data_IF_201131996359
#
_entry.id   IF_201131996359
#
_cell.length_a   1.000
_cell.length_b   1.000
_cell.length_c   1.000
_cell.angle_alpha   90.00
_cell.angle_beta   90.00
_cell.angle_gamma   90.00
#
_symmetry.space_group_name_H-M   'P 1'
#
loop_
_entity.id
_entity.type
_entity.pdbx_description
1 polymer ?
#
# COMPACT_ATOMS: atom_id res chain seq x y z
N UNK A 1 -50.89 -28.78 -39.45
CA UNK A 1 -49.79 -29.30 -39.99
C UNK A 1 -48.41 -27.79 -39.83
N UNK A 2 -48.92 -26.85 -39.32
CA UNK A 2 -49.09 -26.11 -38.31
C UNK A 2 -48.28 -27.00 -36.60
N UNK A 3 -46.89 -26.97 -37.56
CA UNK A 3 -45.55 -27.21 -35.94
C UNK A 3 -44.23 -26.78 -36.29
N UNK A 4 -44.00 -26.16 -36.98
CA UNK A 4 -42.70 -25.45 -37.48
C UNK A 4 -42.53 -24.28 -37.88
N UNK A 5 -43.55 -23.15 -37.06
CA UNK A 5 -42.87 -22.11 -37.53
C UNK A 5 -42.71 -20.90 -35.92
N UNK A 6 -42.43 -21.26 -34.80
CA UNK A 6 -42.03 -20.98 -33.50
C UNK A 6 -40.75 -21.41 -32.70
N UNK A 7 -39.77 -21.85 -33.26
CA UNK A 7 -38.50 -21.97 -33.35
C UNK A 7 -37.40 -21.02 -33.63
N UNK A 8 -37.85 -20.47 -35.09
CA UNK A 8 -37.11 -19.78 -35.38
C UNK A 8 -36.76 -18.46 -35.14
N UNK A 9 -38.49 -18.14 -34.29
CA UNK A 9 -38.39 -16.68 -33.23
C UNK A 9 -37.50 -16.74 -31.95
N UNK A 10 -37.37 -17.96 -31.12
CA UNK A 10 -36.62 -18.12 -30.04
C UNK A 10 -35.28 -18.16 -29.85
N UNK A 11 -34.33 -18.16 -30.93
CA UNK A 11 -32.99 -18.23 -31.09
C UNK A 11 -32.08 -16.97 -31.66
N UNK A 12 -32.94 -15.62 -32.14
CA UNK A 12 -32.09 -14.72 -32.56
C UNK A 12 -32.97 -13.24 -32.36
N UNK A 13 -32.87 -12.66 -30.62
CA UNK A 13 -32.42 -11.49 -30.52
C UNK A 13 -32.22 -11.50 -29.14
N UNK A 14 -30.94 -11.03 -28.56
CA UNK A 14 -30.83 -9.72 -27.18
C UNK A 14 -31.55 -10.49 -25.68
N UNK A 15 -30.44 -11.38 -25.37
CA UNK A 15 -29.00 -10.73 -24.13
C UNK A 15 -29.17 -9.37 -24.20
N UNK A 16 -29.77 -8.99 -22.99
CA UNK A 16 -29.24 -7.74 -22.56
C UNK A 16 -29.02 -7.78 -20.93
N UNK A 17 -28.44 -7.36 -20.50
CA UNK A 17 -27.62 -7.02 -19.49
C UNK A 17 -28.79 -6.48 -17.96
N UNK A 18 -29.78 -6.81 -16.90
CA UNK A 18 -29.98 -6.75 -16.07
C UNK A 18 -31.39 -7.76 -15.93
N UNK A 19 -31.06 -8.52 -14.60
CA UNK A 19 -32.32 -9.04 -13.64
C UNK A 19 -32.13 -10.37 -14.34
N UNK A 20 -31.61 -11.28 -13.37
CA UNK A 20 -31.57 -12.10 -12.72
C UNK A 20 -30.61 -12.88 -11.69
N UNK A 21 -30.85 -12.51 -10.21
CA UNK A 21 -30.36 -13.83 -9.37
C UNK A 21 -30.22 -12.58 -7.78
N UNK A 22 -31.12 -11.91 -7.23
CA UNK A 22 -31.37 -12.24 -6.22
C UNK A 22 -31.63 -14.01 -5.74
N UNK A 23 -31.09 -14.42 -5.02
CA UNK A 23 -31.48 -16.00 -3.66
C UNK A 23 -31.68 -17.06 -4.83
N UNK A 24 -30.16 -17.86 -4.14
CA UNK A 24 -30.70 -19.09 -4.07
C UNK A 24 -29.81 -19.51 -3.15
N UNK A 25 -29.53 -19.42 -1.52
CA UNK A 25 -29.14 -20.62 -0.76
C UNK A 25 -28.99 -22.30 -0.93
N UNK A 26 -28.65 -22.85 -1.18
CA UNK A 26 -28.36 -24.07 -0.85
C UNK A 26 -26.65 -24.83 -1.30
N UNK A 27 -26.40 -25.73 0.01
CA UNK A 27 -25.12 -26.28 -0.20
C UNK A 27 -24.39 -26.79 -1.21
N UNK A 28 -23.16 -27.09 -0.62
CA UNK A 28 -22.39 -28.21 -1.56
C UNK A 28 -20.87 -28.43 -0.94
N UNK A 29 -20.90 -29.99 -0.66
CA UNK A 29 -20.13 -30.07 0.13
C UNK A 29 -18.57 -30.29 -0.87
N UNK A 30 -17.59 -30.18 -1.14
CA UNK A 30 -16.29 -30.75 -1.40
C UNK A 30 -15.16 -30.26 -0.27
N UNK A 31 -14.91 -31.01 0.00
CA UNK A 31 -13.30 -31.77 1.12
C UNK A 31 -12.50 -32.13 0.11
N UNK A 32 -11.62 -31.79 -0.56
CA UNK A 32 -10.07 -32.46 -1.10
C UNK A 32 -9.31 -31.40 -0.91
N UNK A 33 -7.58 -32.06 -0.20
CA UNK A 33 -7.49 -33.17 0.68
C UNK A 33 -5.45 -33.07 1.08
N UNK A 34 -5.68 -33.05 2.16
CA UNK A 34 -4.36 -32.95 3.47
C UNK A 34 -3.50 -34.26 2.79
N UNK A 35 -1.99 -34.71 2.00
CA UNK A 35 -1.28 -35.63 2.72
C UNK A 35 -0.19 -35.36 1.83
N UNK A 36 1.14 -35.21 2.25
CA UNK A 36 2.17 -35.42 3.74
C UNK A 36 3.50 -34.62 3.34
N UNK A 37 3.95 -34.88 4.50
CA UNK A 37 5.42 -34.79 4.95
C UNK A 37 6.43 -36.07 4.58
N UNK A 38 7.48 -35.09 4.28
CA UNK A 38 8.90 -35.50 4.71
C UNK A 38 9.54 -36.89 4.20
N UNK A 39 10.26 -36.70 3.29
CA UNK A 39 11.84 -37.87 3.31
C UNK A 39 12.51 -37.09 1.75
N UNK A 40 13.74 -36.60 2.51
CA UNK A 40 14.97 -37.20 2.78
C UNK A 40 16.30 -37.33 1.89
N UNK A 41 17.23 -36.40 1.75
CA UNK A 41 18.89 -36.31 1.73
C UNK A 41 19.14 -35.46 0.54
N UNK A 42 20.72 -35.18 1.52
CA UNK A 42 21.19 -34.06 -0.07
C UNK A 42 22.02 -35.05 -0.24
N UNK A 43 22.92 -34.57 -1.26
CA UNK A 43 24.42 -34.73 -1.11
C UNK A 43 24.74 -33.66 -1.48
N UNK A 44 26.16 -33.45 -0.74
CA UNK A 44 27.50 -32.47 -1.20
C UNK A 44 27.99 -32.74 -2.64
N UNK A 45 28.34 -31.63 -3.08
CA UNK A 45 29.25 -32.21 -4.18
C UNK A 45 30.07 -30.33 -4.98
N UNK A 46 31.45 -30.53 -4.44
CA UNK A 46 31.85 -29.25 -5.17
C UNK A 46 32.11 -29.65 -6.35
N UNK A 47 32.15 -28.47 -7.47
CA UNK A 47 34.03 -28.53 -8.52
C UNK A 47 33.38 -27.73 -9.86
N UNK A 48 33.88 -27.19 -9.90
CA UNK A 48 34.84 -26.20 -10.92
C UNK A 48 34.37 -25.48 -12.27
N UNK A 49 34.92 -24.87 -12.60
CA UNK A 49 34.76 -23.90 -14.15
C UNK A 49 34.83 -24.91 -15.13
N UNK A 50 34.30 -24.47 -16.29
CA UNK A 50 35.30 -24.68 -17.49
C UNK A 50 33.96 -23.56 -18.67
N UNK A 51 34.93 -22.72 -19.22
CA UNK A 51 35.10 -21.87 -20.15
C UNK A 51 35.16 -22.61 -21.64
N UNK A 52 34.05 -22.02 -22.70
CA UNK A 52 34.34 -22.06 -24.21
C UNK A 52 33.51 -20.98 -24.60
N UNK A 53 33.45 -19.97 -25.48
CA UNK A 53 34.57 -19.55 -25.83
C UNK A 53 33.96 -19.96 -27.95
N UNK A 54 33.14 -18.93 -28.47
CA UNK A 54 34.00 -18.89 -30.06
C UNK A 54 32.84 -17.24 -30.13
N UNK A 55 33.75 -16.46 -30.12
CA UNK A 55 34.27 -15.44 -31.36
C UNK A 55 33.84 -14.78 -32.62
N UNK A 56 32.92 -13.72 -32.86
CA UNK A 56 34.29 -13.10 -33.70
C UNK A 56 32.87 -12.89 -35.27
N UNK A 57 32.62 -11.85 -35.69
CA UNK A 57 33.64 -10.41 -35.61
C UNK A 57 32.78 -9.95 -36.39
N UNK A 58 32.90 -8.29 -35.80
CA UNK A 58 33.01 -7.01 -36.17
C UNK A 58 32.19 -6.83 -38.17
N UNK A 59 32.17 -4.99 -38.23
CA UNK A 59 32.83 -3.84 -38.21
C UNK A 59 31.85 -2.85 -38.17
N UNK A 60 32.06 -1.67 -37.63
CA UNK A 60 31.85 -0.35 -37.74
C UNK A 60 32.34 -0.14 -39.47
N UNK A 61 31.82 1.23 -39.39
CA UNK A 61 32.16 2.28 -39.96
C UNK A 61 31.66 3.67 -39.64
N UNK A 62 32.28 4.44 -39.17
CA UNK A 62 31.92 6.46 -38.67
C UNK A 62 32.02 7.24 -40.04
N UNK A 63 31.41 8.56 -39.84
CA UNK A 63 32.11 9.71 -40.28
C UNK A 63 31.37 10.61 -40.03
N UNK A 64 31.94 12.03 -39.22
CA UNK A 64 31.13 12.77 -39.36
C UNK A 64 31.47 14.37 -40.43
N UNK A 65 30.53 15.52 -40.75
CA UNK A 65 30.92 16.83 -40.87
C UNK A 65 29.94 17.82 -41.56
N UNK A 66 29.93 18.83 -40.81
CA UNK A 66 29.45 20.43 -40.83
C UNK A 66 29.14 20.81 -42.49
N UNK A 67 27.85 21.68 -42.18
CA UNK A 67 27.41 23.00 -42.77
C UNK A 67 26.47 23.17 -42.55
N UNK A 68 26.10 24.84 -41.92
CA UNK A 68 26.56 26.33 -42.50
C UNK A 68 24.73 26.55 -42.68
N UNK A 69 24.57 27.79 -41.95
CA UNK A 69 23.22 28.73 -42.40
C UNK A 69 23.11 29.44 -43.55
N UNK A 70 21.86 29.91 -43.51
CA UNK A 70 20.91 31.09 -44.11
C UNK A 70 19.36 31.07 -44.02
N UNK A 71 19.33 32.20 -43.49
CA UNK A 71 17.57 33.13 -43.29
C UNK A 71 16.80 32.58 -44.33
N UNK A 72 15.29 32.70 -44.04
CA UNK A 72 14.54 33.71 -44.88
C UNK A 72 13.27 33.69 -43.41
N UNK A 73 13.06 35.39 -43.15
CA UNK A 73 11.59 35.85 -42.76
C UNK A 73 10.29 35.24 -43.51
N UNK A 74 9.73 35.12 -42.95
CA UNK A 74 8.12 35.63 -43.36
C UNK A 74 7.13 35.91 -42.09
N UNK A 75 6.61 36.95 -41.64
CA UNK A 75 5.68 37.21 -40.92
C UNK A 75 4.20 36.96 -40.45
N UNK A 76 3.70 35.96 -39.74
CA UNK A 76 2.41 35.80 -39.74
C UNK A 76 2.01 35.96 -38.47
N UNK A 77 0.93 37.61 -37.64
CA UNK A 77 0.20 37.97 -36.98
C UNK A 77 -0.57 36.59 -36.26
N UNK A 78 -0.15 35.89 -35.26
CA UNK A 78 -1.04 35.52 -34.38
C UNK A 78 -1.76 36.17 -33.32
N UNK A 79 -2.76 36.16 -33.51
CA UNK A 79 -3.56 37.09 -32.60
C UNK A 79 -4.07 35.96 -31.21
N UNK A 80 -3.49 36.30 -30.26
CA UNK A 80 -3.21 35.65 -29.12
C UNK A 80 -5.03 35.73 -28.56
N UNK A 81 -5.73 34.35 -28.95
CA UNK A 81 -7.05 34.49 -28.57
C UNK A 81 -6.65 33.45 -27.59
N UNK A 82 -6.24 34.50 -26.30
CA UNK A 82 -6.35 33.30 -25.02
C UNK A 82 -7.93 33.21 -24.25
N UNK A 83 -7.69 31.60 -25.16
CA UNK A 83 -8.61 30.82 -24.63
C UNK A 83 -8.61 30.93 -23.43
N UNK A 84 -9.32 31.98 -22.45
CA UNK A 84 -9.88 31.75 -20.97
C UNK A 84 -10.93 29.91 -21.00
N UNK A 85 -10.16 28.95 -20.82
CA UNK A 85 -10.72 27.75 -20.99
C UNK A 85 -10.75 27.60 -19.61
N UNK A 86 -12.47 28.40 -19.07
CA UNK A 86 -13.10 28.40 -17.53
C UNK A 86 -13.14 26.98 -16.83
N UNK A 87 -12.62 26.16 -16.80
CA UNK A 87 -12.64 24.80 -16.17
C UNK A 87 -13.99 25.08 -15.79
N UNK A 88 -15.10 24.53 -16.60
CA UNK A 88 -16.65 24.13 -15.94
C UNK A 88 -16.29 23.41 -14.60
N UNK A 89 -16.98 24.30 -13.40
CA UNK A 89 -16.48 23.03 -11.70
C UNK A 89 -17.10 21.66 -12.47
N UNK A 90 -16.42 20.95 -11.91
CA UNK A 90 -16.88 19.63 -11.80
C UNK A 90 -18.03 19.20 -11.30
N UNK A 91 -19.16 18.76 -12.28
CA UNK A 91 -20.25 18.16 -11.30
C UNK A 91 -19.88 17.26 -10.04
N UNK A 92 -20.20 17.17 -9.21
CA UNK A 92 -20.00 16.67 -8.02
C UNK A 92 -21.35 14.81 -8.29
N UNK A 93 -20.34 14.06 -8.19
CA UNK A 93 -20.50 13.00 -8.51
C UNK A 93 -20.72 11.74 -6.38
N UNK A 94 -21.27 11.15 -6.47
CA UNK A 94 -21.12 10.40 -4.80
C UNK A 94 -21.96 9.35 -4.42
N UNK A 95 -21.67 8.53 -3.54
CA UNK A 95 -20.80 8.53 -2.68
C UNK A 95 -19.34 8.63 -2.60
N UNK A 96 -18.93 9.10 -1.86
CA UNK A 96 -17.01 9.63 -1.81
C UNK A 96 -16.77 8.13 -1.07
N UNK A 97 -16.42 6.86 -1.57
CA UNK A 97 -15.88 5.90 -0.45
C UNK A 97 -14.23 6.25 -0.17
N UNK A 98 -14.60 6.32 0.98
CA UNK A 98 -12.66 6.39 1.70
C UNK A 98 -12.80 5.71 2.70
N UNK A 99 -11.88 4.43 2.46
CA UNK A 99 -10.78 3.64 3.31
C UNK A 99 -9.69 4.86 4.07
N UNK A 100 -9.60 3.97 5.70
CA UNK A 100 -8.36 4.88 6.19
C UNK A 100 -8.75 3.65 7.13
N UNK A 101 -7.86 3.78 8.19
CA UNK A 101 -7.51 2.88 9.66
C UNK A 101 -7.59 3.07 10.67
N UNK A 102 -8.18 2.28 11.71
CA UNK A 102 -8.93 2.48 12.91
C UNK A 102 -7.76 3.44 13.92
N UNK A 103 -9.12 4.01 14.36
CA UNK A 103 -8.56 5.72 14.82
C UNK A 103 -7.91 6.49 14.56
N UNK A 104 -7.65 6.73 12.83
CA UNK A 104 -7.41 7.40 12.40
C UNK A 104 -7.73 8.93 11.87
N UNK A 105 -9.30 8.49 12.29
CA UNK A 105 -10.37 9.98 12.28
C UNK A 105 -10.90 10.64 13.44
N UNK A 106 -11.04 12.05 13.63
CA UNK A 106 -11.20 12.68 14.84
C UNK A 106 -12.76 11.97 15.42
N UNK A 107 -12.60 10.74 15.69
CA UNK A 107 -13.67 10.53 16.91
C UNK A 107 -13.14 10.09 18.19
N UNK A 108 -13.62 10.20 19.09
CA UNK A 108 -13.73 10.39 20.56
C UNK A 108 -14.69 9.27 21.08
N UNK A 109 -14.48 8.86 22.52
CA UNK A 109 -15.17 8.17 23.35
C UNK A 109 -16.64 8.27 22.98
N UNK A 110 -17.31 9.57 22.89
CA UNK A 110 -18.58 10.13 23.49
C UNK A 110 -18.74 10.08 21.74
N UNK A 111 -18.70 10.36 20.73
CA UNK A 111 -19.03 10.70 19.00
C UNK A 111 -18.81 9.22 18.60
N UNK A 112 -20.44 8.86 17.68
CA UNK A 112 -20.45 7.97 16.76
C UNK A 112 -19.85 8.34 15.35
N UNK A 113 -19.66 9.42 15.11
CA UNK A 113 -19.82 10.43 13.65
C UNK A 113 -18.32 11.38 13.99
N UNK A 114 -17.54 11.49 13.03
CA UNK A 114 -16.48 12.43 13.01
C UNK A 114 -17.18 13.74 12.50
N UNK A 115 -16.66 14.72 13.41
CA UNK A 115 -17.06 16.34 13.06
C UNK A 115 -16.98 16.67 11.80
N UNK A 116 -15.43 16.32 11.10
CA UNK A 116 -14.73 16.80 10.08
C UNK A 116 -15.21 16.03 9.13
N UNK A 117 -16.02 14.86 9.03
CA UNK A 117 -16.50 14.11 7.76
C UNK A 117 -18.08 15.10 7.74
N UNK A 118 -18.69 15.21 9.11
CA UNK A 118 -20.27 15.80 9.02
C UNK A 118 -19.94 17.19 8.35
N UNK A 119 -18.89 18.00 8.90
CA UNK A 119 -18.35 18.88 8.11
C UNK A 119 -18.48 19.20 7.08
N UNK A 120 -17.77 18.23 6.60
CA UNK A 120 -17.32 18.36 4.77
C UNK A 120 -18.67 17.96 3.71
N UNK A 121 -19.55 17.09 4.45
CA UNK A 121 -20.64 16.74 4.03
C UNK A 121 -21.81 17.62 3.67
N UNK A 122 -21.82 18.22 5.06
CA UNK A 122 -22.52 19.53 4.86
C UNK A 122 -22.37 20.93 4.31
N UNK A 123 -21.02 21.11 3.97
CA UNK A 123 -20.30 22.32 2.82
C UNK A 123 -20.27 21.60 1.40
N UNK A 124 -20.31 20.72 1.46
CA UNK A 124 -20.43 20.21 -0.48
C UNK A 124 -21.14 19.65 -0.79
N UNK A 125 -22.12 18.63 -0.10
CA UNK A 125 -23.25 17.91 -0.27
C UNK A 125 -23.10 16.90 -0.83
N UNK A 126 -21.97 16.19 -0.23
CA UNK A 126 -21.60 15.28 -0.71
C UNK A 126 -21.63 13.97 0.88
N UNK A 127 -21.99 12.38 0.24
CA UNK A 127 -22.09 11.93 1.18
C UNK A 127 -20.78 11.05 1.46
N UNK A 128 -20.14 10.80 2.57
CA UNK A 128 -18.84 10.43 2.00
C UNK A 128 -18.95 8.92 3.02
N UNK A 129 -18.90 7.60 2.42
CA UNK A 129 -19.03 5.96 2.87
C UNK A 129 -17.45 6.10 3.54
N UNK A 130 -17.15 6.55 4.53
CA UNK A 130 -16.02 6.45 5.50
C UNK A 130 -15.81 4.81 6.02
N UNK A 131 -15.00 4.11 5.66
CA UNK A 131 -14.71 2.69 6.06
C UNK A 131 -13.46 2.61 6.74
N UNK A 132 -13.05 2.16 8.02
CA UNK A 132 -11.50 1.58 8.64
C UNK A 132 -11.27 -0.10 8.12
N UNK A 133 -11.33 -0.08 6.40
CA UNK A 133 -11.09 -1.32 6.09
C UNK A 133 -9.50 -1.54 6.31
N UNK A 134 -8.52 -0.71 6.54
CA UNK A 134 -6.72 -0.65 6.53
C UNK A 134 -6.32 -1.28 7.79
N UNK A 135 -6.35 -2.93 7.92
CA UNK A 135 -5.89 -3.27 8.99
C UNK A 135 -4.57 -3.73 9.11
N UNK A 136 -3.99 -3.90 8.49
CA UNK A 136 -2.45 -3.78 7.75
C UNK A 136 -2.36 -3.60 6.22
N UNK A 137 -1.40 -2.78 5.95
CA UNK A 137 -0.77 -2.62 4.52
C UNK A 137 -1.16 -3.42 3.51
N UNK A 138 -0.42 -4.58 3.90
CA UNK A 138 -0.52 -5.92 2.83
C UNK A 138 -1.66 -6.06 2.65
N UNK A 139 -2.68 -6.12 3.52
CA UNK A 139 -3.86 -6.99 3.52
C UNK A 139 -5.02 -6.16 2.44
N UNK A 140 -4.78 -5.26 3.35
CA UNK A 140 -5.81 -3.71 2.48
C UNK A 140 -5.28 -3.83 0.52
N UNK A 141 -3.80 -3.66 0.53
CA UNK A 141 -3.04 -3.65 -0.75
C UNK A 141 -3.59 -4.94 -1.19
N UNK A 142 -3.39 -6.28 -1.12
CA UNK A 142 -4.15 -7.36 -1.69
C UNK A 142 -5.41 -7.18 -2.13
N UNK A 143 -6.26 -6.19 -1.59
CA UNK A 143 -7.88 -6.42 -1.86
C UNK A 143 -7.92 -5.46 -3.20
N UNK A 144 -6.80 -4.09 -3.07
CA UNK A 144 -7.35 -3.48 -4.52
C UNK A 144 -6.12 -3.94 -5.77
N UNK A 145 -4.83 -4.21 -5.35
CA UNK A 145 -4.11 -4.37 -6.69
C UNK A 145 -4.83 -5.41 -7.73
N UNK A 146 -5.17 -6.56 -7.85
CA UNK A 146 -5.34 -7.34 -8.73
C UNK A 146 -6.70 -6.41 -9.66
N UNK A 147 -7.71 -5.87 -9.34
CA UNK A 147 -8.44 -4.85 -10.07
C UNK A 147 -7.70 -3.23 -10.43
N UNK A 148 -6.74 -2.84 -9.82
CA UNK A 148 -6.21 -1.71 -10.31
C UNK A 148 -5.24 -2.30 -11.48
N UNK A 149 -4.48 -3.58 -11.18
CA UNK A 149 -4.07 -4.10 -12.59
C UNK A 149 -4.38 -4.73 -13.63
N UNK A 150 -5.83 -4.52 -13.74
CA UNK A 150 -6.78 -5.05 -14.76
C UNK A 150 -7.42 -3.60 -15.07
N UNK A 151 -6.97 -2.10 -14.75
CA UNK A 151 -7.60 -1.29 -14.70
C UNK A 151 -9.78 -1.43 -14.85
N UNK A 152 -9.86 -2.18 -13.51
CA UNK A 152 -11.14 -2.40 -13.15
C UNK A 152 -11.03 -1.29 -11.76
N UNK A 153 -11.92 -0.98 -11.54
CA UNK A 153 -12.52 0.04 -10.29
C UNK A 153 -12.34 -0.93 -9.03
N UNK A 154 -12.16 0.01 -8.15
CA UNK A 154 -11.68 -0.76 -6.80
C UNK A 154 -12.45 -0.55 -5.58
N UNK A 155 -13.35 0.37 -5.96
CA UNK A 155 -14.42 0.77 -5.22
C UNK A 155 -14.39 1.90 -4.41
N UNK A 156 -12.81 2.39 -4.28
CA UNK A 156 -12.43 3.34 -3.09
C UNK A 156 -11.97 4.53 -4.43
N UNK A 157 -12.68 5.76 -3.66
CA UNK A 157 -11.76 6.88 -3.87
C UNK A 157 -10.90 7.68 -3.73
N UNK A 158 -10.97 7.65 -1.86
CA UNK A 158 -9.38 8.04 -1.55
C UNK A 158 -9.06 6.96 -0.28
N UNK A 159 -7.79 6.66 -0.22
CA UNK A 159 -7.09 5.42 0.64
C UNK A 159 -6.40 6.32 1.22
N UNK A 160 -6.46 6.14 2.59
CA UNK A 160 -4.96 6.63 3.52
C UNK A 160 -3.98 5.09 3.48
N UNK A 161 -2.79 5.27 3.02
CA UNK A 161 -2.06 4.70 3.11
C UNK A 161 -0.92 4.77 4.28
N UNK A 162 -0.18 4.27 4.30
CA UNK A 162 1.49 4.49 4.56
C UNK A 162 2.35 4.58 3.65
N UNK A 163 3.14 5.71 3.56
CA UNK A 163 3.77 6.36 2.51
C UNK A 163 4.98 5.36 1.64
N UNK A 164 5.02 4.24 2.22
CA UNK A 164 6.03 2.95 0.86
C UNK A 164 4.61 2.80 0.49
N UNK A 165 3.49 2.24 0.63
CA UNK A 165 2.67 1.93 -0.14
C UNK A 165 2.01 2.67 -0.89
N UNK A 166 1.73 3.98 -0.46
CA UNK A 166 1.33 5.38 -1.90
C UNK A 166 2.52 5.43 -2.34
N UNK A 167 4.02 5.10 -2.29
CA UNK A 167 4.92 5.44 -3.32
C UNK A 167 4.85 3.50 -4.34
N UNK A 168 4.20 3.07 -4.04
CA UNK A 168 4.37 1.76 -4.67
C UNK A 168 2.91 2.19 -5.92
N UNK A 169 1.89 2.92 -5.56
CA UNK A 169 0.62 2.70 -6.27
C UNK A 169 1.33 4.45 -7.09
N UNK A 170 1.67 4.92 -6.71
CA UNK A 170 2.39 6.19 -7.68
C UNK A 170 3.34 5.97 -8.20
N UNK A 171 4.11 5.06 -8.02
CA UNK A 171 4.56 3.98 -9.43
C UNK A 171 4.51 3.38 -10.11
N UNK A 172 3.24 2.53 -9.69
CA UNK A 172 2.05 1.56 -10.85
C UNK A 172 1.39 2.78 -11.85
N UNK A 173 1.40 4.31 -11.47
CA UNK A 173 0.54 4.65 -12.24
C UNK A 173 -0.88 4.77 -11.72
N UNK A 174 -1.33 4.13 -10.78
CA UNK A 174 -2.78 3.70 -10.15
C UNK A 174 -3.36 4.94 -9.41
N UNK A 175 -2.95 5.62 -9.49
CA UNK A 175 -3.28 6.86 -8.67
C UNK A 175 -3.43 8.30 -9.26
N UNK A 176 -4.52 9.20 -9.06
CA UNK A 176 -4.63 10.57 -9.55
C UNK A 176 -3.77 11.45 -9.11
N UNK A 177 -3.36 12.52 -10.10
CA UNK A 177 -2.65 14.01 -8.90
C UNK A 177 -4.18 14.74 -8.89
N UNK A 178 -3.45 14.81 -7.14
CA UNK A 178 -4.01 15.98 -6.18
C UNK A 178 -3.86 17.06 -6.70
N UNK A 179 -5.00 17.82 -7.17
CA UNK A 179 -5.22 19.22 -7.37
C UNK A 179 -4.78 20.09 -6.03
N UNK A 180 -3.51 20.75 -6.11
CA UNK A 180 -2.99 21.47 -4.49
C UNK A 180 -4.20 22.69 -4.61
N UNK A 181 -4.73 23.64 -5.86
CA UNK A 181 -5.51 24.46 -5.35
C UNK A 181 -7.37 24.04 -4.50
N UNK A 182 -8.04 22.41 -4.61
CA UNK A 182 -8.39 21.74 -3.67
C UNK A 182 -8.20 21.50 -2.31
N UNK A 183 -6.75 21.65 -1.89
CA UNK A 183 -6.23 21.08 -0.86
C UNK A 183 -5.18 22.44 -0.01
N UNK A 184 -5.86 24.02 -0.69
CA UNK A 184 -5.00 24.93 -0.16
C UNK A 184 -3.99 24.58 1.46
N UNK A 185 -5.14 23.83 2.74
CA UNK A 185 -4.40 23.78 3.87
C UNK A 185 -3.64 22.99 3.97
N UNK A 186 -3.67 21.86 3.03
CA UNK A 186 -2.58 20.63 3.31
C UNK A 186 -0.88 21.38 2.48
N UNK A 187 -1.26 22.01 1.16
CA UNK A 187 -0.22 23.01 1.63
C UNK A 187 0.45 23.69 1.95
N UNK A 188 -0.58 24.78 3.01
CA UNK A 188 0.02 25.34 3.21
C UNK A 188 0.54 25.12 5.03
N UNK A 189 0.12 24.15 5.61
CA UNK A 189 0.16 23.80 6.73
C UNK A 189 1.12 22.64 7.09
N UNK A 190 1.12 21.82 5.89
CA UNK A 190 2.37 20.71 6.10
C UNK A 190 3.91 21.28 6.88
N UNK A 191 4.10 20.74 7.68
CA UNK A 191 5.99 20.36 7.66
C UNK A 191 7.04 20.40 6.69
N UNK A 192 7.76 21.42 6.97
CA UNK A 192 9.15 20.66 6.00
C UNK A 192 9.59 19.54 5.86
N UNK A 193 9.55 18.79 7.12
CA UNK A 193 10.24 17.23 7.16
C UNK A 193 9.31 16.47 6.24
N UNK A 194 7.90 16.65 6.26
CA UNK A 194 7.18 15.44 5.58
C UNK A 194 6.83 16.05 3.93
N UNK A 195 7.29 16.61 3.32
CA UNK A 195 7.52 17.14 1.81
C UNK A 195 8.30 16.55 1.37
N UNK A 196 8.46 16.30 0.14
CA UNK A 196 9.67 16.23 -1.27
C UNK A 196 10.33 14.85 -0.99
N UNK A 197 9.40 13.46 -0.89
CA UNK A 197 9.61 12.12 -0.83
C UNK A 197 10.45 11.96 -2.30
N UNK A 198 11.21 10.97 -2.05
CA UNK A 198 11.90 10.94 -3.67
C UNK A 198 10.91 10.57 -4.54
N UNK A 199 9.66 9.66 -4.23
CA UNK A 199 8.92 9.04 -4.71
C UNK A 199 7.79 10.15 -5.44
N UNK A 200 7.50 11.23 -4.88
CA UNK A 200 6.47 12.28 -4.78
C UNK A 200 7.28 13.49 -4.67
N UNK A 201 8.15 14.15 -5.03
CA UNK A 201 9.16 15.30 -4.74
C UNK A 201 8.30 16.82 -4.85
N UNK A 202 6.85 16.52 -5.45
CA UNK A 202 6.19 17.76 -5.93
C UNK A 202 5.29 17.73 -5.11
N UNK A 203 4.75 16.46 -4.39
CA UNK A 203 3.57 16.54 -3.45
C UNK A 203 2.31 16.51 -4.68
N UNK A 204 2.43 15.67 -5.96
CA UNK A 204 1.28 16.11 -7.20
C UNK A 204 0.39 14.65 -6.44
N UNK A 205 0.45 13.44 -5.95
CA UNK A 205 0.31 12.57 -6.25
C UNK A 205 -0.57 12.19 -4.21
N UNK A 206 0.31 12.73 -3.43
CA UNK A 206 -0.17 12.42 -1.55
C UNK A 206 -0.14 13.35 -0.93
N UNK A 207 -0.55 13.89 -0.16
CA UNK A 207 -0.62 14.20 1.01
C UNK A 207 -1.02 13.81 2.95
N UNK A 208 0.04 13.58 3.55
CA UNK A 208 0.79 13.18 4.65
C UNK A 208 -1.09 13.65 5.63
N UNK A 209 -1.38 12.46 6.24
CA UNK A 209 -2.77 12.81 7.23
C UNK A 209 -2.23 12.83 8.48
N UNK A 210 -1.61 11.81 8.65
CA UNK A 210 -0.63 11.38 10.07
C UNK A 210 0.62 10.97 10.14
N UNK A 211 1.64 11.53 10.94
CA UNK A 211 2.91 11.43 11.52
C UNK A 211 3.16 10.75 12.80
N UNK A 212 3.75 9.40 12.90
CA UNK A 212 3.97 9.08 14.01
C UNK A 212 5.39 7.97 13.95
N UNK A 213 5.89 7.43 15.07
CA UNK A 213 6.76 6.43 15.51
C UNK A 213 5.94 5.63 16.35
N UNK A 214 6.90 4.17 15.80
CA UNK A 214 6.92 2.95 16.82
C UNK A 214 7.71 3.24 17.78
N UNK A 215 6.52 3.21 18.88
CA UNK A 215 7.41 2.73 20.09
C UNK A 215 7.19 1.57 21.03
N UNK A 216 7.39 1.84 22.39
CA UNK A 216 7.38 0.64 23.52
C UNK A 216 6.04 1.27 24.48
N UNK A 217 5.35 0.55 24.16
CA UNK A 217 4.32 1.21 24.80
C UNK A 217 4.25 0.07 26.13
N UNK A 218 3.97 0.38 27.25
CA UNK A 218 3.48 -1.02 28.61
C UNK A 218 3.32 -0.20 29.67
N UNK A 219 2.44 -1.09 30.16
CA UNK A 219 1.90 -0.42 31.65
C UNK A 219 2.81 -0.54 33.25
N UNK A 220 2.71 0.32 33.44
CA UNK A 220 3.98 0.47 34.39
C UNK A 220 3.33 0.02 35.91
N UNK A 221 2.69 -0.51 35.97
CA UNK A 221 1.92 -0.78 37.39
C UNK A 221 1.83 -2.61 37.01
N UNK A 222 1.47 -2.92 35.45
CA UNK A 222 1.64 -4.51 35.51
C UNK A 222 3.19 -5.03 35.26
N UNK A 223 4.42 -4.03 34.91
CA UNK A 223 5.63 -4.61 35.01
C UNK A 223 6.26 -3.92 36.31
N UNK A 224 5.86 -3.28 36.64
CA UNK A 224 6.56 -2.88 38.39
C UNK A 224 7.69 -2.50 38.63
N UNK A 225 8.30 -1.79 37.28
CA UNK A 225 9.44 -1.00 36.79
C UNK A 225 9.33 -0.19 35.68
N UNK A 226 9.84 0.88 35.37
CA UNK A 226 10.36 1.72 33.83
C UNK A 226 10.91 0.15 32.98
N UNK A 227 10.58 0.56 31.78
CA UNK A 227 10.73 -0.08 30.43
C UNK A 227 11.84 0.95 30.08
N UNK A 228 13.29 0.94 30.06
CA UNK A 228 14.04 2.39 29.25
C UNK A 228 14.61 1.80 28.24
N UNK A 229 14.79 0.48 27.70
CA UNK A 229 15.45 -0.31 26.60
C UNK A 229 14.33 -1.35 25.44
N UNK A 230 14.67 -1.18 24.48
CA UNK A 230 13.98 -2.92 23.89
C UNK A 230 14.32 -3.74 24.79
N UNK A 231 15.45 -4.19 24.57
CA UNK A 231 15.76 -5.12 25.19
C UNK A 231 14.90 -5.79 26.64
N UNK A 232 14.39 -4.72 27.32
CA UNK A 232 13.79 -4.91 28.40
C UNK A 232 12.40 -5.53 28.48
N UNK A 233 12.02 -5.51 26.91
CA UNK A 233 10.78 -6.76 26.25
C UNK A 233 11.23 -7.93 26.19
N UNK A 234 12.31 -8.76 26.44
CA UNK A 234 13.43 -10.06 26.49
C UNK A 234 13.36 -10.55 27.44
N UNK A 235 12.91 -9.89 28.59
CA UNK A 235 13.83 -9.94 30.20
C UNK A 235 12.47 -11.27 30.66
N UNK A 236 12.74 -12.43 31.14
CA UNK A 236 12.25 -13.29 31.63
C UNK A 236 10.54 -13.42 32.41
N UNK A 237 10.71 -12.34 33.19
CA UNK A 237 9.72 -11.41 33.79
C UNK A 237 8.10 -11.47 33.22
N UNK A 238 8.22 -11.19 31.65
CA UNK A 238 7.53 -10.65 30.71
C UNK A 238 6.43 -12.03 29.83
N UNK A 239 7.57 -13.02 29.99
CA UNK A 239 6.98 -14.17 29.27
C UNK A 239 5.75 -13.97 28.60
N UNK A 240 4.89 -14.62 27.76
CA UNK A 240 4.04 -14.69 27.47
C UNK A 240 2.68 -13.20 27.95
N UNK A 241 3.40 -11.76 27.95
CA UNK A 241 2.79 -11.01 28.03
C UNK A 241 3.17 -10.01 26.87
N UNK A 242 4.31 -9.99 26.17
CA UNK A 242 4.95 -9.08 24.82
C UNK A 242 4.28 -9.67 24.09
N UNK A 243 3.47 -8.57 23.06
CA UNK A 243 3.21 -8.31 21.37
C UNK A 243 4.11 -7.51 20.86
N UNK A 244 4.11 -7.08 19.47
CA UNK A 244 4.65 -7.24 18.63
C UNK A 244 4.06 -6.73 17.34
N UNK A 245 4.15 -5.91 16.42
CA UNK A 245 3.26 -5.43 15.58
C UNK A 245 3.03 -6.32 14.22
N UNK A 246 2.32 -6.90 13.61
CA UNK A 246 2.35 -7.29 12.62
C UNK A 246 3.14 -7.14 10.97
N UNK A 247 2.81 -5.56 10.98
CA UNK A 247 3.43 -5.03 10.04
C UNK A 247 5.40 -5.32 10.13
N UNK A 248 5.73 -5.66 9.32
CA UNK A 248 7.33 -6.11 8.99
C UNK A 248 8.16 -4.77 9.26
N UNK A 249 7.78 -3.65 8.63
CA UNK A 249 8.36 -2.46 9.19
C UNK A 249 8.67 -1.58 10.24
N UNK A 250 7.27 -1.97 10.95
CA UNK A 250 7.83 -1.42 12.30
C UNK A 250 8.31 -2.53 13.40
N UNK A 251 8.10 -3.77 13.12
CA UNK A 251 8.63 -5.03 14.33
C UNK A 251 10.36 -4.96 13.65
N UNK A 252 10.53 -5.05 12.47
CA UNK A 252 11.77 -5.40 12.13
C UNK A 252 12.43 -3.90 12.10
N UNK A 253 12.22 -2.69 12.16
CA UNK A 253 12.80 -1.89 12.07
C UNK A 253 12.84 -1.43 13.92
N UNK A 254 11.88 -1.78 14.61
CA UNK A 254 12.12 -1.93 15.67
C UNK A 254 13.30 -2.63 16.62
N UNK A 255 13.23 -4.02 15.94
CA UNK A 255 14.13 -5.00 16.05
C UNK A 255 15.48 -4.26 16.01
N UNK A 256 15.64 -4.11 14.96
CA UNK A 256 16.72 -3.38 14.06
C UNK A 256 17.53 -2.83 15.17
N UNK A 257 16.92 -1.31 16.27
CA UNK A 257 17.53 -0.94 16.78
C UNK A 257 18.25 -1.52 18.24
N UNK A 258 17.66 -2.78 18.63
CA UNK A 258 18.06 -3.65 19.45
C UNK A 258 19.39 -3.91 19.23
N UNK A 259 18.83 -5.04 17.57
CA UNK A 259 20.71 -5.72 17.54
C UNK A 259 21.64 -4.65 17.16
N UNK A 260 21.29 -3.36 16.78
CA UNK A 260 22.10 -2.29 16.08
C UNK A 260 22.88 -1.78 17.61
N UNK A 261 22.33 -1.64 19.28
CA UNK A 261 22.35 -1.31 20.38
C UNK A 261 23.84 -2.37 21.10
N UNK A 262 23.55 -3.86 20.46
CA UNK A 262 24.49 -5.04 20.28
C UNK A 262 25.67 -4.98 19.56
N UNK A 263 25.69 -3.94 18.41
CA UNK A 263 26.53 -4.56 16.79
C UNK A 263 26.76 -5.49 16.27
N UNK A 264 25.39 -5.87 16.23
CA UNK A 264 25.11 -7.15 15.76
C UNK A 264 24.55 -6.74 13.83
N UNK A 265 24.08 -5.41 14.36
CA UNK A 265 23.64 -4.75 12.76
C UNK A 265 23.88 -3.47 12.37
N UNK A 266 24.50 -3.25 11.91
CA UNK A 266 25.22 -1.76 11.36
C UNK A 266 24.20 -0.48 10.21
N UNK A 267 23.22 -1.58 9.36
CA UNK A 267 22.21 -0.66 9.03
C UNK A 267 20.90 -0.31 9.58
N UNK A 268 20.35 1.03 9.11
CA UNK A 268 19.60 1.07 10.00
C UNK A 268 17.96 1.53 9.07
N UNK A 269 17.12 1.59 9.06
CA UNK A 269 15.29 2.21 8.25
C UNK A 269 15.87 3.10 8.12
N UNK A 270 15.45 3.31 6.33
CA UNK A 270 15.07 2.48 5.60
C UNK A 270 15.74 1.06 5.01
N UNK A 271 17.27 1.51 5.52
CA UNK A 271 18.46 1.10 4.25
C UNK A 271 18.91 -1.05 4.79
N UNK A 272 17.38 -1.56 5.48
CA UNK A 272 17.97 -2.40 5.96
C UNK A 272 18.00 -3.53 4.76
N UNK A 273 19.01 -4.31 5.26
CA UNK A 273 19.42 -5.65 4.29
C UNK A 273 18.75 -6.82 4.04
N UNK A 274 18.35 -7.87 3.17
CA UNK A 274 18.04 -9.18 3.81
C UNK A 274 18.98 -10.00 4.89
N UNK A 275 20.09 -9.51 4.92
CA UNK A 275 20.75 -10.44 5.98
C UNK A 275 20.47 -9.66 7.56
N UNK A 276 20.36 -8.32 7.41
CA UNK A 276 19.73 -7.82 8.76
C UNK A 276 17.68 -8.08 8.93
N UNK A 277 17.33 -8.69 8.12
CA UNK A 277 15.91 -9.03 8.57
C UNK A 277 16.17 -10.41 8.52
N UNK A 278 17.47 -11.41 8.19
CA UNK A 278 17.42 -12.66 8.74
C UNK A 278 18.09 -12.66 10.29
N UNK A 279 18.66 -11.61 10.58
CA UNK A 279 19.10 -11.73 11.84
C UNK A 279 18.01 -11.10 13.01
N UNK A 280 17.31 -10.62 12.33
CA UNK A 280 16.05 -10.15 13.01
C UNK A 280 15.13 -11.07 13.63
N UNK A 281 15.16 -12.03 12.31
CA UNK A 281 14.37 -12.87 12.40
C UNK A 281 15.06 -14.09 13.39
N UNK A 282 15.94 -14.50 13.46
CA UNK A 282 16.84 -15.22 13.96
C UNK A 282 16.59 -15.08 15.52
N UNK A 283 16.62 -13.59 15.74
CA UNK A 283 16.83 -13.15 17.29
C UNK A 283 15.39 -13.35 17.65
N UNK A 284 14.75 -13.17 17.01
CA UNK A 284 12.55 -13.12 17.47
C UNK A 284 12.51 -14.78 17.67
N UNK A 285 12.62 -15.36 16.76
CA UNK A 285 12.20 -17.17 16.66
C UNK A 285 12.29 -17.70 18.12
N UNK A 286 13.03 -17.59 18.52
CA UNK A 286 13.50 -18.43 20.25
C UNK A 286 11.96 -17.73 21.11
N UNK A 287 12.02 -16.58 20.93
CA UNK A 287 11.02 -16.24 22.34
C UNK A 287 9.75 -15.88 21.92
N UNK A 288 9.64 -16.78 20.02
CA UNK A 288 8.01 -17.02 19.41
C UNK A 288 7.86 -18.51 19.37
N UNK A 289 8.96 -19.12 19.47
CA UNK A 289 8.60 -20.01 19.48
C UNK A 289 8.33 -20.70 21.15
N UNK A 290 9.55 -20.41 22.23
CA UNK A 290 9.22 -20.47 23.80
C UNK A 290 7.34 -19.74 24.08
N UNK A 291 6.72 -18.71 23.49
CA UNK A 291 5.49 -18.48 23.51
C UNK A 291 6.19 -17.43 24.47
N UNK A 292 7.17 -16.53 24.65
CA UNK A 292 7.15 -15.33 25.15
C UNK A 292 6.74 -13.96 24.66
N UNK A 293 6.95 -13.85 22.97
CA UNK A 293 5.99 -13.32 22.73
C UNK A 293 4.45 -13.71 21.98
N UNK A 294 3.86 -13.21 22.41
CA UNK A 294 2.02 -13.42 22.10
C UNK A 294 1.74 -13.21 20.23
N UNK A 295 0.79 -13.77 19.62
CA UNK A 295 0.71 -13.87 18.30
C UNK A 295 0.68 -12.23 17.99
N UNK A 296 1.80 -12.17 17.25
CA UNK A 296 1.67 -10.66 16.66
C UNK A 296 0.07 -9.59 16.58
N UNK A 297 0.08 -8.22 16.52
CA UNK A 297 -1.12 -7.87 16.20
C UNK A 297 -0.94 -6.68 15.26
N UNK A 298 -2.69 -6.50 14.78
CA UNK A 298 -2.41 -5.53 13.73
C UNK A 298 -3.06 -4.12 14.70
N UNK A 299 -4.37 -3.77 14.40
CA UNK A 299 -4.70 -2.64 14.77
C UNK A 299 -5.67 -3.50 16.06
N UNK A 300 -6.06 -4.66 16.26
CA UNK A 300 -6.35 -5.22 17.50
C UNK A 300 -6.03 -5.49 18.89
N UNK A 301 -4.75 -4.37 19.00
CA UNK A 301 -4.19 -4.47 20.19
C UNK A 301 -5.11 -3.42 20.75
N UNK A 302 -6.21 -2.59 20.19
CA UNK A 302 -7.04 -1.54 20.74
C UNK A 302 -8.12 -2.24 22.09
N UNK A 303 -8.29 -3.65 21.69
CA UNK A 303 -8.85 -4.64 22.63
C UNK A 303 -8.28 -4.85 23.73
N UNK A 304 -6.85 -4.75 23.62
CA UNK A 304 -6.04 -5.22 25.12
C UNK A 304 -5.91 -4.52 26.28
#
# INVERSE_FOLDING_TARGET
MAEMDGLEKLVAAQISRRRMLQGTAVAGISAFLAACAQSGASPTGAATSAAATEASTEAATSAAATDAATEAATTAAATEAASESATAAAEIEGPLNFANWPAYIDLNEEETESPTLVAFEEQYGIEVNYQEEIQTNEDFYATIAPQLQEGLDTGWDLIVHTDYMAARLVKAGWVEPIDAANVPNAVANLRDELKGYEWDPEMEFHYPWQSGATGLGYNTESTGRELTKIADLFDEAFAGKVTLLSGYQDTFSFISLLLRDRGEIENTPPDLTVEDAQKIHDFLKPYVDSGHIRPFTGNEYLQD
#
